data_IF_985876164725
#
_entry.id   IF_985876164725
#
_cell.length_a   1.000
_cell.length_b   1.000
_cell.length_c   1.000
_cell.angle_alpha   90.00
_cell.angle_beta   90.00
_cell.angle_gamma   90.00
#
_symmetry.space_group_name_H-M   'P 1'
#
loop_
_entity.id
_entity.type
_entity.pdbx_description
1 polymer ?
#
# COMPACT_ATOMS: atom_id res chain seq x y z
N UNK A 1 -7.69 -21.60 -11.62
CA UNK A 1 -6.89 -21.33 -10.43
C UNK A 1 -5.36 -21.02 -10.95
N UNK A 2 -4.77 -20.20 -9.99
CA UNK A 2 -3.55 -19.54 -10.82
C UNK A 2 -2.55 -20.64 -9.94
N UNK A 3 -1.55 -21.39 -10.58
CA UNK A 3 -0.59 -22.14 -10.55
C UNK A 3 0.57 -21.76 -10.48
N UNK A 4 1.46 -21.67 -8.97
CA UNK A 4 2.86 -21.35 -8.83
C UNK A 4 3.52 -22.17 -7.59
N UNK A 5 4.77 -22.24 -7.90
CA UNK A 5 5.60 -22.96 -7.31
C UNK A 5 5.94 -21.97 -5.60
N UNK A 6 6.50 -22.60 -4.74
CA UNK A 6 7.10 -21.69 -3.38
C UNK A 6 8.03 -22.36 -3.20
N UNK A 7 9.08 -21.20 -3.08
CA UNK A 7 10.21 -21.94 -2.01
C UNK A 7 10.24 -20.74 -0.64
N UNK A 8 11.21 -20.52 -0.10
CA UNK A 8 11.72 -20.36 1.37
C UNK A 8 13.51 -20.05 1.88
N UNK A 9 13.65 -19.19 0.93
CA UNK A 9 15.54 -18.61 1.03
C UNK A 9 15.78 -19.01 2.73
N UNK A 10 16.75 -19.16 3.16
CA UNK A 10 17.89 -19.19 4.32
C UNK A 10 17.21 -18.25 5.08
N UNK A 11 17.57 -17.01 4.89
CA UNK A 11 17.58 -15.58 5.38
C UNK A 11 15.76 -15.07 5.39
N UNK A 12 14.89 -16.04 5.47
CA UNK A 12 13.20 -16.09 5.25
C UNK A 12 12.63 -15.23 4.21
N UNK A 13 13.37 -15.15 3.20
CA UNK A 13 12.35 -14.39 1.72
C UNK A 13 11.97 -15.53 1.49
N UNK A 14 10.29 -15.38 1.21
CA UNK A 14 9.23 -16.32 0.76
C UNK A 14 9.72 -15.92 -0.79
N UNK A 15 9.62 -16.73 -1.61
CA UNK A 15 9.54 -16.72 -3.26
C UNK A 15 8.62 -17.78 -3.98
N UNK A 16 7.47 -17.17 -4.89
CA UNK A 16 6.53 -17.62 -5.61
C UNK A 16 7.31 -17.61 -7.09
N UNK A 17 6.44 -18.87 -8.14
CA UNK A 17 6.68 -18.36 -9.54
C UNK A 17 5.61 -19.13 -9.86
N UNK A 18 5.28 -17.90 -10.86
CA UNK A 18 4.16 -18.69 -11.87
C UNK A 18 4.91 -18.41 -13.25
N UNK A 19 4.98 -19.43 -14.03
CA UNK A 19 5.66 -19.93 -15.86
C UNK A 19 4.19 -19.87 -16.12
N UNK A 20 4.69 -18.48 -17.23
CA UNK A 20 3.31 -18.14 -18.39
C UNK A 20 4.25 -18.24 -19.50
N UNK A 21 4.41 -18.89 -20.02
CA UNK A 21 5.31 -18.89 -21.77
C UNK A 21 4.46 -17.78 -22.89
N UNK A 22 3.13 -17.52 -22.61
CA UNK A 22 2.55 -16.78 -23.74
C UNK A 22 2.86 -14.75 -23.70
N UNK A 23 3.78 -14.96 -22.64
CA UNK A 23 4.08 -13.59 -22.68
C UNK A 23 5.97 -13.19 -22.57
N UNK A 24 6.24 -12.46 -23.25
CA UNK A 24 7.94 -11.84 -23.24
C UNK A 24 8.54 -11.08 -22.36
N UNK A 25 7.29 -11.07 -21.12
CA UNK A 25 7.39 -9.97 -19.91
C UNK A 25 7.72 -11.35 -18.67
N UNK A 26 8.25 -10.69 -18.11
CA UNK A 26 8.44 -10.69 -16.37
C UNK A 26 7.99 -9.80 -15.66
N UNK A 27 6.95 -10.12 -14.33
CA UNK A 27 6.89 -9.26 -13.65
C UNK A 27 7.32 -9.51 -11.87
N UNK A 28 8.38 -8.64 -11.87
CA UNK A 28 8.61 -9.01 -10.43
C UNK A 28 8.66 -7.76 -9.45
N UNK A 29 7.45 -8.69 -8.43
CA UNK A 29 6.61 -8.21 -7.29
C UNK A 29 7.24 -8.24 -6.04
N UNK A 30 7.59 -7.42 -5.24
CA UNK A 30 8.49 -7.17 -3.73
C UNK A 30 7.20 -7.36 -3.02
N UNK A 31 6.32 -7.70 -2.31
CA UNK A 31 5.69 -7.21 -0.91
C UNK A 31 6.12 -7.65 0.50
N UNK A 32 6.42 -6.41 0.99
CA UNK A 32 6.90 -5.90 2.63
C UNK A 32 5.35 -5.81 3.07
N UNK A 33 5.67 -6.71 4.22
CA UNK A 33 4.66 -6.72 5.42
C UNK A 33 4.59 -5.81 6.65
N UNK A 34 4.86 -4.49 6.00
CA UNK A 34 4.35 -2.79 6.41
C UNK A 34 3.91 -2.03 5.53
N UNK A 35 2.58 -1.73 6.52
CA UNK A 35 2.04 -0.30 6.22
C UNK A 35 1.22 0.54 7.09
N UNK A 36 0.83 1.29 6.84
CA UNK A 36 0.21 2.31 7.77
C UNK A 36 -0.23 1.99 9.19
N UNK A 37 -0.60 0.97 9.33
CA UNK A 37 -1.33 -0.07 10.31
C UNK A 37 -0.18 -0.09 11.50
N UNK A 38 1.41 -0.05 11.27
CA UNK A 38 2.50 -0.33 11.58
C UNK A 38 3.33 1.22 12.27
N UNK A 39 2.40 1.93 11.74
CA UNK A 39 3.24 3.35 12.57
C UNK A 39 2.90 3.70 13.77
N UNK A 40 2.98 4.83 14.57
CA UNK A 40 2.78 4.98 15.46
C UNK A 40 1.75 6.60 15.32
N UNK A 41 0.67 6.66 16.39
CA UNK A 41 -0.25 7.92 16.08
C UNK A 41 0.36 9.30 15.99
N UNK A 42 1.62 9.37 16.66
CA UNK A 42 2.59 10.88 16.44
C UNK A 42 2.79 11.13 15.38
N UNK A 43 3.64 9.86 14.75
CA UNK A 43 4.19 9.67 13.72
C UNK A 43 3.52 9.03 12.36
N UNK A 44 2.58 9.30 12.19
CA UNK A 44 1.91 8.66 10.72
C UNK A 44 2.44 9.38 8.95
N UNK A 45 2.23 8.66 8.53
CA UNK A 45 2.42 8.60 6.53
C UNK A 45 3.81 7.95 6.44
N UNK A 46 4.42 7.60 7.56
CA UNK A 46 6.05 6.90 7.08
C UNK A 46 6.14 5.59 6.23
N UNK A 47 4.66 4.99 6.13
CA UNK A 47 5.01 4.22 5.02
C UNK A 47 5.07 4.40 3.53
N UNK A 48 3.68 5.40 3.45
CA UNK A 48 3.77 6.07 2.42
C UNK A 48 5.30 6.85 2.11
N UNK A 49 6.05 7.35 3.19
CA UNK A 49 7.13 8.23 2.62
C UNK A 49 8.25 7.53 2.28
N UNK A 50 8.21 6.01 2.74
CA UNK A 50 8.82 4.95 2.74
C UNK A 50 8.88 4.67 1.14
N UNK A 51 7.42 4.56 0.48
CA UNK A 51 7.17 4.32 -0.96
C UNK A 51 7.87 5.06 -1.50
N UNK A 52 8.16 6.19 -1.77
CA UNK A 52 8.60 7.54 -2.26
C UNK A 52 9.97 7.24 -2.44
N UNK A 53 11.06 7.24 -0.66
CA UNK A 53 12.45 6.88 -0.53
C UNK A 53 13.16 5.87 -1.44
N UNK A 54 12.26 5.06 -1.46
CA UNK A 54 12.52 3.54 -2.21
C UNK A 54 12.92 3.98 -3.54
N UNK A 55 12.56 4.93 -4.07
CA UNK A 55 12.58 5.48 -5.37
C UNK A 55 13.46 6.24 -5.35
N UNK A 56 14.22 7.03 -4.33
CA UNK A 56 15.53 7.96 -4.14
C UNK A 56 16.88 7.71 -4.47
N UNK A 57 16.54 6.00 -4.53
CA UNK A 57 18.39 5.69 -5.16
C UNK A 57 18.61 4.75 -3.63
N UNK A 58 19.70 3.77 -4.03
CA UNK A 58 19.92 2.69 -3.42
C UNK A 58 22.00 3.41 -2.94
N UNK A 59 22.53 1.77 -2.48
CA UNK A 59 23.81 1.94 -1.91
C UNK A 59 24.53 2.01 -3.35
N UNK A 60 24.44 1.51 -4.60
CA UNK A 60 25.24 1.38 -5.76
C UNK A 60 24.65 1.71 -6.67
N UNK A 61 23.27 2.13 -6.77
CA UNK A 61 22.11 3.17 -8.16
C UNK A 61 21.56 4.43 -7.53
N UNK A 62 22.25 5.16 -8.04
CA UNK A 62 21.73 6.94 -7.96
C UNK A 62 20.29 6.48 -8.56
N UNK A 63 19.86 6.41 -9.32
CA UNK A 63 18.65 6.82 -10.58
C UNK A 63 18.00 4.99 -11.22
N UNK A 64 17.01 5.05 -10.29
CA UNK A 64 16.52 3.61 -10.28
C UNK A 64 15.58 3.43 -11.60
N UNK A 65 14.78 4.64 -11.80
CA UNK A 65 14.11 4.74 -12.77
C UNK A 65 14.78 4.72 -14.49
N UNK A 66 16.24 5.30 -14.30
CA UNK A 66 16.89 5.27 -15.84
C UNK A 66 17.24 3.81 -16.05
N UNK A 67 17.45 2.77 -15.02
CA UNK A 67 17.82 1.74 -15.38
C UNK A 67 16.89 0.50 -15.63
N UNK A 68 15.96 0.77 -14.93
CA UNK A 68 14.15 0.25 -15.23
C UNK A 68 13.80 0.43 -17.33
N UNK A 69 14.09 1.84 -17.14
CA UNK A 69 13.63 2.50 -18.53
C UNK A 69 14.72 1.62 -19.80
N UNK A 70 16.21 1.84 -19.15
CA UNK A 70 17.00 1.10 -20.13
C UNK A 70 16.54 0.06 -20.61
N UNK A 71 16.82 -0.82 -19.80
CA UNK A 71 16.16 -2.25 -19.99
C UNK A 71 14.68 -2.74 -20.39
N UNK A 72 13.67 -1.42 -20.84
CA UNK A 72 12.85 -1.77 -21.56
C UNK A 72 11.48 -1.91 -20.49
N UNK A 73 12.27 -1.98 -19.21
CA UNK A 73 10.36 -2.18 -17.92
C UNK A 73 9.88 -0.76 -18.09
N UNK A 74 9.02 -0.86 -16.89
CA UNK A 74 8.01 0.00 -16.16
C UNK A 74 8.32 -0.83 -14.46
N UNK A 75 7.77 0.42 -13.82
CA UNK A 75 8.05 0.01 -12.81
C UNK A 75 6.50 0.90 -11.57
N UNK A 76 5.94 0.52 -10.45
CA UNK A 76 5.35 1.26 -9.94
C UNK A 76 5.26 1.03 -8.25
N UNK A 77 4.51 1.24 -7.34
CA UNK A 77 4.54 0.78 -6.29
C UNK A 77 3.23 1.08 -5.39
N UNK A 78 2.81 0.67 -4.47
CA UNK A 78 1.54 1.40 -3.54
C UNK A 78 1.61 0.45 -2.18
N UNK A 79 1.13 1.61 -0.87
CA UNK A 79 1.23 1.34 -0.26
C UNK A 79 -0.50 1.06 0.85
N UNK A 80 -0.86 0.56 1.42
CA UNK A 80 -1.71 0.09 1.69
C UNK A 80 -1.85 0.62 3.29
N UNK A 81 -3.35 0.06 4.18
CA UNK A 81 -2.89 0.14 5.47
C UNK A 81 -2.02 -1.04 5.92
N UNK A 82 -1.82 -2.08 5.32
CA UNK A 82 -1.18 -3.33 5.58
C UNK A 82 0.10 -4.09 5.05
N UNK A 83 0.24 -3.02 3.97
CA UNK A 83 1.55 -3.59 2.93
C UNK A 83 1.49 -2.51 2.41
N UNK A 84 3.22 -2.49 1.64
CA UNK A 84 3.78 -1.82 0.77
C UNK A 84 4.52 -2.51 -0.14
N UNK A 85 3.78 -2.37 -1.56
CA UNK A 85 4.09 -3.21 -2.65
C UNK A 85 5.28 -2.59 -3.53
N UNK A 86 6.23 -2.99 -3.87
CA UNK A 86 6.71 -2.58 -5.33
C UNK A 86 6.91 -3.66 -6.71
N UNK A 87 6.63 -3.37 -7.88
CA UNK A 87 6.98 -4.27 -9.18
C UNK A 87 7.56 -3.96 -9.98
N UNK A 88 7.90 -4.19 -10.90
CA UNK A 88 8.67 -4.29 -12.44
C UNK A 88 8.28 -4.88 -12.82
N UNK A 89 7.76 -4.76 -14.40
CA UNK A 89 7.41 -5.78 -15.58
C UNK A 89 8.56 -5.29 -16.34
N UNK A 90 9.30 -5.88 -16.78
CA UNK A 90 10.12 -6.17 -17.73
C UNK A 90 10.16 -7.26 -18.72
N UNK A 91 11.24 -6.71 -19.98
CA UNK A 91 11.37 -8.16 -20.89
C UNK A 91 12.21 -9.35 -20.23
N UNK A 92 11.60 -10.58 -20.35
CA UNK A 92 12.57 -11.80 -19.61
C UNK A 92 13.72 -12.04 -19.70
N UNK A 93 14.51 -11.37 -20.74
CA UNK A 93 15.94 -11.68 -20.95
C UNK A 93 16.81 -10.48 -20.40
N UNK A 94 15.56 -9.47 -19.57
CA UNK A 94 16.64 -8.24 -18.93
C UNK A 94 16.06 -8.48 -17.69
N UNK A 95 15.22 -9.76 -16.96
CA UNK A 95 14.93 -9.88 -15.58
C UNK A 95 16.29 -9.88 -14.40
N UNK A 96 17.54 -10.12 -14.78
CA UNK A 96 18.26 -9.44 -13.80
C UNK A 96 18.48 -8.33 -13.32
N UNK A 97 18.55 -7.43 -14.54
CA UNK A 97 18.36 -5.87 -14.08
C UNK A 97 17.29 -5.52 -12.90
N UNK A 98 15.92 -6.06 -12.82
CA UNK A 98 14.86 -5.92 -11.90
C UNK A 98 15.32 -6.32 -10.42
N UNK A 99 15.66 -7.80 -10.76
CA UNK A 99 16.34 -8.38 -9.41
C UNK A 99 18.16 -7.69 -8.91
N UNK A 100 18.45 -7.26 -9.41
CA UNK A 100 19.66 -6.72 -9.27
C UNK A 100 19.03 -5.41 -8.20
N UNK A 101 18.36 -4.37 -9.02
CA UNK A 101 17.98 -2.95 -8.36
C UNK A 101 16.69 -3.15 -7.36
N UNK A 102 16.38 -4.78 -7.08
CA UNK A 102 15.48 -4.75 -6.42
C UNK A 102 15.91 -4.97 -4.74
N UNK A 103 17.16 -5.74 -4.87
CA UNK A 103 17.92 -6.43 -4.01
C UNK A 103 18.75 -5.77 -3.48
N UNK A 104 19.22 -4.87 -4.26
CA UNK A 104 19.79 -3.16 -3.81
C UNK A 104 19.63 -2.56 -2.99
N UNK A 105 18.04 -2.37 -3.24
CA UNK A 105 17.53 -1.43 -2.68
C UNK A 105 16.77 -2.13 -1.11
N UNK A 106 17.18 -3.04 -1.38
CA UNK A 106 16.29 -3.83 0.06
C UNK A 106 17.99 -3.85 0.73
N UNK A 107 18.82 -4.60 0.72
CA UNK A 107 19.92 -4.30 1.00
C UNK A 107 20.57 -3.13 1.73
N UNK A 108 20.04 -1.95 1.11
CA UNK A 108 20.57 -0.88 1.82
C UNK A 108 20.63 0.64 0.65
N UNK A 109 19.63 1.37 1.23
CA UNK A 109 18.81 2.94 0.59
C UNK A 109 20.34 4.05 1.11
N UNK A 110 20.08 4.72 0.18
CA UNK A 110 20.98 5.98 -0.40
C UNK A 110 20.16 6.76 1.24
N UNK A 111 20.64 6.47 2.37
CA UNK A 111 20.07 7.65 3.71
C UNK A 111 20.97 9.19 3.43
N UNK A 112 20.53 10.00 2.57
CA UNK A 112 21.01 11.14 2.40
C UNK A 112 19.93 11.97 2.80
N UNK A 113 19.95 13.59 3.98
CA UNK A 113 19.18 14.23 4.17
C UNK A 113 18.84 14.87 2.89
N UNK A 114 19.12 15.10 1.97
CA UNK A 114 18.83 15.84 0.56
C UNK A 114 17.54 15.22 0.19
N UNK A 115 17.79 13.90 -0.27
CA UNK A 115 16.87 12.81 -0.21
C UNK A 115 15.39 13.02 0.45
N UNK A 116 15.41 12.72 1.65
CA UNK A 116 14.62 12.75 2.73
C UNK A 116 13.87 14.30 2.62
N UNK A 117 14.88 15.50 2.84
CA UNK A 117 14.00 16.82 2.49
C UNK A 117 13.07 17.05 1.20
N UNK A 118 13.64 16.64 0.12
CA UNK A 118 12.73 16.30 -1.45
C UNK A 118 11.78 15.76 -0.63
N UNK A 119 11.36 14.22 -0.75
CA UNK A 119 10.54 13.62 -0.46
C UNK A 119 9.55 13.59 0.28
N UNK A 120 10.08 14.41 1.69
CA UNK A 120 8.89 14.87 2.28
C UNK A 120 7.75 16.06 1.85
N UNK A 121 8.62 17.08 0.80
CA UNK A 121 8.21 17.92 0.66
C UNK A 121 7.06 17.33 -0.52
N UNK A 122 7.39 16.71 -1.11
CA UNK A 122 6.40 15.48 -2.27
C UNK A 122 5.52 15.18 -1.55
N UNK A 123 5.22 14.01 -0.52
CA UNK A 123 4.55 13.89 0.18
C UNK A 123 3.81 14.48 0.51
N UNK A 124 4.19 15.74 1.21
CA UNK A 124 3.29 17.13 2.10
C UNK A 124 2.72 18.11 0.61
N UNK A 125 3.19 17.74 -0.27
CA UNK A 125 2.18 18.16 -1.83
C UNK A 125 1.04 17.26 -1.88
N UNK A 126 0.80 16.29 -1.99
CA UNK A 126 0.34 15.39 -2.33
C UNK A 126 -0.63 15.45 -1.18
N UNK A 127 -0.32 15.38 0.02
CA UNK A 127 -1.68 15.34 1.10
C UNK A 127 -2.03 16.97 1.08
N UNK A 128 -1.53 17.83 1.12
CA UNK A 128 -2.54 18.97 0.35
C UNK A 128 -3.35 18.98 -1.07
N UNK A 129 -2.90 18.17 -1.88
CA UNK A 129 -3.54 18.02 -3.21
C UNK A 129 -4.85 17.43 -2.75
N UNK A 130 -4.72 15.84 -2.28
CA UNK A 130 -5.73 14.89 -1.79
C UNK A 130 -6.64 15.42 -1.01
N UNK A 131 -5.61 16.17 0.05
CA UNK A 131 -7.12 16.18 1.36
C UNK A 131 -7.43 17.58 1.74
N UNK A 132 -7.07 18.84 1.25
CA UNK A 132 -7.08 20.30 1.70
C UNK A 132 -7.61 20.54 0.62
N UNK A 133 -7.17 21.10 -0.76
CA UNK A 133 -7.20 21.83 -1.80
C UNK A 133 -8.58 20.86 -2.77
N UNK A 134 -8.92 19.93 -2.57
CA UNK A 134 -10.47 19.18 -3.21
C UNK A 134 -11.86 19.26 -2.11
N UNK A 135 -12.65 19.77 -2.54
CA UNK A 135 -13.47 19.50 -1.85
C UNK A 135 -14.11 17.94 -1.71
N UNK A 136 -14.50 17.73 -0.59
CA UNK A 136 -14.50 16.46 0.64
C UNK A 136 -13.63 16.37 0.07
N UNK A 137 -12.16 16.50 0.27
CA UNK A 137 -11.03 15.77 0.14
C UNK A 137 -10.58 14.89 1.82
N UNK A 138 -10.90 15.69 2.74
CA UNK A 138 -10.66 15.49 3.83
C UNK A 138 -11.37 14.88 5.02
N UNK A 139 -12.99 14.08 4.38
CA UNK A 139 -13.70 13.58 4.71
C UNK A 139 -12.84 12.01 5.01
N UNK A 140 -12.10 11.22 4.67
CA UNK A 140 -11.42 10.15 4.91
C UNK A 140 -10.26 10.68 6.61
N UNK A 141 -9.95 11.76 6.34
CA UNK A 141 -9.32 12.32 7.94
C UNK A 141 -10.38 12.42 9.08
N UNK A 142 -11.41 12.89 8.52
CA UNK A 142 -12.19 13.09 10.01
C UNK A 142 -13.00 12.29 10.19
N UNK A 143 -13.53 10.75 9.18
CA UNK A 143 -14.28 9.55 9.21
C UNK A 143 -13.35 8.37 9.72
N UNK A 144 -12.28 8.39 9.05
CA UNK A 144 -11.55 7.26 10.07
C UNK A 144 -11.48 7.11 11.48
N UNK A 145 -10.68 8.37 12.18
CA UNK A 145 -11.10 8.45 14.09
C UNK A 145 -12.38 8.35 14.27
N UNK A 146 -13.32 8.51 13.60
CA UNK A 146 -15.06 8.44 13.92
C UNK A 146 -15.47 7.26 13.78
N UNK A 147 -14.83 5.87 12.52
CA UNK A 147 -14.81 4.84 12.45
C UNK A 147 -13.89 4.02 13.80
N UNK A 148 -12.63 4.41 13.77
CA UNK A 148 -11.82 3.62 14.24
C UNK A 148 -11.44 4.15 15.80
N UNK A 149 -11.28 4.05 16.63
CA UNK A 149 -10.90 4.37 18.00
C UNK A 149 -9.70 4.16 18.74
N UNK A 150 -9.10 2.68 18.73
CA UNK A 150 -8.11 2.09 19.09
C UNK A 150 -6.69 1.71 17.86
N UNK A 151 -7.80 1.05 16.71
CA UNK A 151 -7.16 0.30 15.78
C UNK A 151 -6.64 1.61 14.76
N UNK A 152 -5.06 0.87 14.32
CA UNK A 152 -4.50 1.99 13.69
C UNK A 152 -4.85 2.18 11.72
N UNK A 153 -6.01 1.55 11.64
CA UNK A 153 -6.83 1.91 10.47
C UNK A 153 -7.70 3.38 10.97
N UNK A 154 -7.35 4.03 12.01
CA UNK A 154 -8.04 5.51 12.28
C UNK A 154 -7.03 6.58 11.84
N UNK A 155 -6.22 6.46 10.58
CA UNK A 155 -5.63 6.99 10.50
C UNK A 155 -4.97 6.66 8.41
N UNK A 156 -5.56 7.60 7.72
CA UNK A 156 -4.92 6.70 5.98
C UNK A 156 -3.28 6.75 6.22
N UNK A 157 -3.11 6.16 5.20
CA UNK A 157 -1.66 5.80 4.61
C UNK A 157 -0.90 6.76 4.00
N UNK A 158 -1.33 8.01 3.96
CA UNK A 158 -0.68 9.19 3.84
C UNK A 158 -0.38 10.16 4.97
N UNK A 159 -0.42 9.68 6.24
CA UNK A 159 -0.55 10.44 7.49
C UNK A 159 -2.10 11.06 8.10
N UNK A 160 -2.09 11.56 9.24
CA UNK A 160 -3.16 12.46 9.64
C UNK A 160 -2.97 13.90 9.39
N UNK A 161 -1.27 14.26 9.34
CA UNK A 161 -1.33 15.25 9.13
C UNK A 161 0.34 16.11 8.42
N UNK A 162 0.62 16.51 7.87
CA UNK A 162 1.73 17.06 7.25
C UNK A 162 3.10 17.15 8.11
N UNK A 163 2.61 18.30 9.60
CA UNK A 163 3.45 18.15 10.34
C UNK A 163 4.34 16.71 10.97
N UNK A 164 3.56 15.46 11.13
CA UNK A 164 4.26 14.00 11.22
C UNK A 164 5.42 14.19 10.11
N UNK A 165 5.53 14.36 9.05
CA UNK A 165 6.30 14.31 7.38
C UNK A 165 7.10 15.40 7.65
N UNK A 166 6.80 16.32 8.40
CA UNK A 166 7.56 17.31 8.74
C UNK A 166 8.55 17.15 9.70
N UNK A 167 8.71 16.59 10.67
CA UNK A 167 9.77 16.38 11.92
C UNK A 167 10.06 15.01 11.64
N UNK A 168 9.94 14.14 10.69
CA UNK A 168 10.56 13.14 9.87
C UNK A 168 12.16 13.00 10.26
N UNK A 169 12.63 12.67 10.41
CA UNK A 169 14.03 12.76 11.01
C UNK A 169 15.28 11.63 9.97
N UNK A 170 16.50 12.11 9.78
CA UNK A 170 16.84 10.64 9.24
C UNK A 170 16.95 9.44 9.80
N UNK A 171 17.40 9.36 11.21
CA UNK A 171 17.29 8.77 12.89
C UNK A 171 16.60 7.49 12.48
N UNK A 172 14.61 8.36 12.09
CA UNK A 172 13.41 7.56 12.51
C UNK A 172 13.56 6.90 10.73
N UNK A 173 14.11 7.31 9.79
CA UNK A 173 13.90 6.58 8.37
C UNK A 173 14.64 5.45 8.42
N UNK A 174 15.87 5.33 8.91
CA UNK A 174 16.73 4.39 9.27
C UNK A 174 16.18 3.21 9.90
N UNK A 175 15.55 4.09 11.20
CA UNK A 175 15.20 2.58 12.44
C UNK A 175 13.78 2.30 11.40
N UNK A 176 12.71 2.99 10.91
CA UNK A 176 11.96 2.06 10.07
C UNK A 176 12.32 1.42 8.67
N UNK A 177 13.65 1.45 8.01
CA UNK A 177 14.24 0.56 7.17
C UNK A 177 14.52 -0.37 7.77
N UNK A 178 15.42 -0.24 8.83
CA UNK A 178 16.09 -1.47 9.47
C UNK A 178 15.10 -2.56 10.39
N UNK A 179 13.91 -2.20 10.61
CA UNK A 179 12.56 -2.79 11.06
C UNK A 179 11.79 -2.99 10.14
N UNK A 180 11.74 -2.72 9.03
CA UNK A 180 10.13 -3.41 8.28
C UNK A 180 11.11 -4.22 6.68
N UNK A 181 12.00 -3.49 6.19
CA UNK A 181 12.39 -3.93 5.28
C UNK A 181 13.65 -5.01 5.02
N UNK A 182 13.26 -6.23 5.41
CA UNK A 182 14.30 -7.15 5.38
C UNK A 182 13.64 -8.73 4.63
N UNK A 183 13.88 -9.30 4.36
CA UNK A 183 14.01 -10.49 3.88
C UNK A 183 12.52 -11.49 4.32
N UNK A 184 13.02 -11.51 5.73
CA UNK A 184 12.28 -12.45 6.26
C UNK A 184 11.12 -11.74 6.51
N UNK A 185 10.85 -10.13 6.10
CA UNK A 185 9.06 -9.26 6.13
C UNK A 185 8.89 -9.31 4.51
N UNK A 186 9.24 -10.16 3.72
CA UNK A 186 9.06 -10.01 2.63
C UNK A 186 8.35 -10.74 1.65
N UNK A 187 7.68 -11.01 1.09
CA UNK A 187 7.43 -11.67 -0.28
C UNK A 187 8.12 -11.35 -1.86
N UNK A 188 8.35 -12.68 -2.72
CA UNK A 188 8.78 -11.83 -3.69
C UNK A 188 8.03 -13.15 -4.74
N UNK A 189 7.85 -12.28 -5.74
CA UNK A 189 6.86 -13.05 -6.61
C UNK A 189 7.04 -12.56 -8.45
N UNK A 190 7.71 -14.07 -8.85
CA UNK A 190 7.82 -13.61 -10.29
C UNK A 190 6.62 -14.17 -11.17
N UNK A 191 6.30 -13.61 -12.14
CA UNK A 191 5.20 -14.44 -13.15
C UNK A 191 5.35 -13.81 -14.22
N UNK A 192 5.77 -14.83 -15.40
CA UNK A 192 5.70 -14.83 -17.02
C UNK A 192 6.51 -15.57 -17.29
N UNK A 193 7.35 -15.33 -18.74
CA UNK A 193 8.29 -16.39 -19.01
C UNK A 193 9.61 -16.44 -18.43
N UNK A 194 9.92 -17.04 -17.54
CA UNK A 194 10.56 -17.56 -16.64
C UNK A 194 10.13 -19.07 -16.20
N UNK A 195 11.37 -20.25 -16.40
CA UNK A 195 11.05 -21.49 -15.35
C UNK A 195 11.48 -20.99 -13.92
N UNK A 196 10.43 -21.74 -13.39
CA UNK A 196 10.63 -21.80 -11.81
C UNK A 196 12.00 -21.93 -11.56
N UNK A 197 12.85 -23.23 -11.74
CA UNK A 197 14.29 -23.38 -11.42
C UNK A 197 15.08 -22.38 -11.71
N UNK A 198 14.55 -21.98 -12.79
CA UNK A 198 15.76 -20.27 -13.35
C UNK A 198 15.43 -19.48 -12.02
N UNK A 199 13.91 -19.04 -11.83
CA UNK A 199 13.81 -17.78 -11.13
C UNK A 199 14.40 -18.00 -9.51
N UNK A 200 14.04 -19.69 -8.87
CA UNK A 200 14.66 -19.76 -7.91
C UNK A 200 16.05 -19.77 -7.68
N UNK A 201 17.19 -19.83 -8.52
CA UNK A 201 18.16 -19.61 -8.71
C UNK A 201 18.70 -18.17 -8.63
N UNK A 202 18.37 -17.40 -9.17
CA UNK A 202 18.58 -15.96 -9.89
C UNK A 202 18.13 -15.32 -8.20
N UNK A 203 16.91 -15.78 -7.67
CA UNK A 203 16.64 -14.91 -6.38
C UNK A 203 17.52 -15.32 -5.13
N UNK A 204 17.91 -16.69 -5.47
CA UNK A 204 19.15 -17.18 -4.45
C UNK A 204 20.57 -16.16 -4.53
N UNK A 205 20.45 -16.12 -5.92
CA UNK A 205 22.10 -15.31 -5.89
C UNK A 205 21.43 -13.95 -5.80
N UNK A 206 20.31 -13.16 -5.65
CA UNK A 206 20.57 -11.88 -5.47
C UNK A 206 20.26 -11.10 -4.30
N UNK A 207 19.30 -12.17 -3.41
CA UNK A 207 18.53 -12.25 -2.12
C UNK A 207 19.68 -13.16 -1.11
N UNK A 208 19.88 -14.07 -1.43
CA UNK A 208 20.35 -14.94 -0.12
C UNK A 208 21.72 -14.31 0.85
N UNK A 209 22.28 -13.66 0.59
CA UNK A 209 23.07 -12.97 1.48
C UNK A 209 22.93 -11.87 2.07
N UNK A 210 21.40 -11.10 1.99
CA UNK A 210 21.11 -10.22 2.52
C UNK A 210 20.19 -10.79 3.77
N UNK A 211 20.65 -9.90 4.80
CA UNK A 211 20.58 -10.53 6.40
C UNK A 211 19.27 -10.07 6.65
N UNK A 212 18.98 -11.23 7.34
CA UNK A 212 16.97 -11.03 8.00
C UNK A 212 17.44 -10.84 8.87
N UNK A 213 16.56 -9.54 9.61
CA UNK A 213 16.60 -9.30 10.58
C UNK A 213 15.68 -9.74 11.72
N UNK A 214 16.37 -8.59 13.21
CA UNK A 214 14.73 -9.34 14.21
C UNK A 214 13.45 -8.52 14.24
N UNK A 215 12.58 -8.99 13.88
CA UNK A 215 11.32 -8.09 13.45
C UNK A 215 10.09 -8.20 15.03
N UNK A 216 10.50 -7.38 15.65
CA UNK A 216 9.36 -7.18 17.04
C UNK A 216 7.93 -6.72 16.10
N UNK A 217 7.17 -7.50 15.87
CA UNK A 217 5.66 -7.25 15.53
C UNK A 217 5.09 -6.36 16.32
N UNK A 218 4.58 -5.03 16.50
CA UNK A 218 3.43 -4.58 16.96
C UNK A 218 2.66 -5.32 17.29
N UNK A 219 2.07 -5.40 18.43
CA UNK A 219 0.98 -6.30 18.88
C UNK A 219 0.02 -4.72 18.52
N UNK A 220 -0.72 -5.08 17.15
CA UNK A 220 -2.12 -4.27 17.18
C UNK A 220 -3.16 -4.84 17.92
N UNK A 221 -3.96 -3.32 18.72
CA UNK A 221 -4.92 -3.61 19.35
C UNK A 221 -6.28 -3.69 18.33
N UNK A 222 -7.16 -4.34 18.84
CA UNK A 222 -8.10 -4.74 18.23
C UNK A 222 -8.97 -3.62 18.76
N UNK A 223 -9.85 -3.22 17.40
CA UNK A 223 -11.27 -2.09 17.41
C UNK A 223 -11.79 -2.50 18.23
N UNK A 224 -12.63 -2.23 19.49
CA UNK A 224 -13.65 -2.51 20.30
C UNK A 224 -14.75 -2.71 19.62
N UNK A 225 -15.92 -3.71 20.06
CA UNK A 225 -17.42 -3.41 19.24
C UNK A 225 -18.18 -1.90 19.75
N UNK A 226 -18.49 -1.81 18.13
CA UNK A 226 -19.10 -0.35 18.32
C UNK A 226 -20.61 -0.57 18.77
N UNK A 227 -21.26 0.17 19.73
CA UNK A 227 -22.38 -0.61 20.67
C UNK A 227 -23.48 0.53 20.35
N UNK A 228 -22.84 2.03 19.98
CA UNK A 228 -23.81 3.04 19.04
C UNK A 228 -23.53 3.81 18.06
N UNK A 229 -23.95 4.48 17.43
CA UNK A 229 -24.00 5.18 16.13
C UNK A 229 -22.77 6.55 16.75
N UNK A 230 -22.01 6.73 16.34
CA UNK A 230 -20.88 7.94 15.88
C UNK A 230 -21.76 8.94 14.89
N UNK A 231 -21.72 10.13 15.30
CA UNK A 231 -22.04 11.22 14.35
C UNK A 231 -20.99 12.60 14.18
N UNK A 232 -20.65 12.73 13.22
CA UNK A 232 -20.20 14.00 12.64
C UNK A 232 -21.00 14.98 12.16
N UNK A 233 -21.03 16.16 11.79
CA UNK A 233 -21.79 17.27 11.08
C UNK A 233 -20.50 18.41 11.18
N UNK A 234 -19.96 18.87 9.48
CA UNK A 234 -19.30 19.48 9.68
C UNK A 234 -19.41 20.57 8.08
N UNK A 235 -19.82 21.61 8.94
CA UNK A 235 -20.09 22.86 8.07
C UNK A 235 -18.89 23.29 7.25
N UNK A 236 -19.34 22.87 6.07
CA UNK A 236 -18.01 23.41 5.00
C UNK A 236 -18.84 24.13 3.58
N UNK A 237 -18.22 25.47 3.48
CA UNK A 237 -18.79 26.30 2.13
C UNK A 237 -18.07 26.11 0.79
N UNK A 238 -17.23 25.23 0.61
CA UNK A 238 -16.30 25.24 -0.20
C UNK A 238 -16.60 24.43 -1.10
N UNK A 239 -17.97 23.24 -0.33
CA UNK A 239 -18.33 22.11 -1.27
C UNK A 239 -19.53 22.29 -2.27
N UNK A 240 -19.69 22.22 -3.34
CA UNK A 240 -20.96 22.13 -4.42
C UNK A 240 -22.31 21.93 -3.92
N UNK A 241 -22.20 20.57 -2.57
CA UNK A 241 -23.27 20.59 -2.26
C UNK A 241 -23.34 19.61 -0.65
N UNK A 242 -24.38 19.40 -0.39
CA UNK A 242 -24.30 18.54 0.88
C UNK A 242 -23.90 16.79 0.49
N UNK A 243 -23.26 16.17 1.89
CA UNK A 243 -22.88 14.98 1.30
C UNK A 243 -22.98 14.08 2.55
N UNK A 244 -23.10 12.84 2.69
CA UNK A 244 -23.46 11.84 3.19
C UNK A 244 -22.69 10.76 3.36
N UNK A 245 -21.63 10.40 3.79
CA UNK A 245 -20.80 9.37 4.31
C UNK A 245 -21.34 8.31 5.45
N UNK A 246 -21.24 7.08 5.09
CA UNK A 246 -21.76 5.70 6.34
C UNK A 246 -20.70 4.95 6.13
N UNK A 247 -20.02 4.32 7.47
CA UNK A 247 -18.97 3.67 7.72
C UNK A 247 -19.54 2.49 8.36
N UNK A 248 -19.47 1.21 8.04
CA UNK A 248 -19.29 0.16 8.90
C UNK A 248 -18.35 -1.18 9.07
N UNK A 249 -18.27 -1.46 10.04
CA UNK A 249 -17.09 -2.39 10.19
C UNK A 249 -17.69 -3.58 9.79
N UNK A 250 -16.76 -4.05 8.87
CA UNK A 250 -16.79 -5.87 8.78
C UNK A 250 -15.76 -6.68 8.95
N UNK A 251 -15.87 -8.32 8.82
CA UNK A 251 -14.85 -8.67 8.84
C UNK A 251 -13.61 -8.12 7.62
N UNK A 252 -12.64 -8.37 7.90
CA UNK A 252 -11.08 -8.37 6.85
C UNK A 252 -11.15 -9.26 5.92
N UNK A 253 -10.45 -8.89 4.83
CA UNK A 253 -10.66 -9.63 3.13
C UNK A 253 -10.80 -10.73 3.20
N UNK A 254 -9.96 -11.51 4.03
CA UNK A 254 -10.20 -12.93 4.41
C UNK A 254 -10.95 -13.77 5.49
N UNK A 255 -11.87 -12.86 6.11
CA UNK A 255 -13.09 -13.64 6.66
C UNK A 255 -14.07 -14.20 5.42
N UNK A 256 -14.57 -14.77 6.17
CA UNK A 256 -16.15 -15.38 5.68
C UNK A 256 -16.88 -14.48 5.07
N UNK A 257 -17.56 -13.64 6.00
CA UNK A 257 -18.32 -12.55 5.15
C UNK A 257 -17.92 -11.02 4.67
N UNK A 258 -17.04 -11.27 4.06
CA UNK A 258 -16.04 -10.36 2.90
C UNK A 258 -17.07 -10.34 1.65
N UNK A 259 -17.19 -11.70 1.19
CA UNK A 259 -17.38 -11.75 -0.04
C UNK A 259 -19.28 -11.15 -0.10
N UNK A 260 -19.87 -11.97 1.12
CA UNK A 260 -21.43 -11.22 1.39
C UNK A 260 -21.26 -9.92 1.43
N UNK A 261 -20.34 -9.40 2.24
CA UNK A 261 -20.67 -7.44 2.23
C UNK A 261 -20.25 -7.29 0.51
N UNK A 262 -19.37 -7.55 0.19
CA UNK A 262 -18.92 -7.35 -1.14
C UNK A 262 -20.46 -7.50 -2.30
N UNK A 263 -21.13 -8.35 -2.44
CA UNK A 263 -22.71 -8.42 -3.14
C UNK A 263 -23.53 -7.54 -2.32
N UNK A 264 -23.74 -7.31 -0.93
CA UNK A 264 -24.28 -6.18 -0.36
C UNK A 264 -23.91 -4.93 -0.95
N UNK A 265 -22.94 -4.55 -1.22
CA UNK A 265 -22.37 -3.04 -1.78
C UNK A 265 -22.66 -3.20 -3.08
N UNK A 266 -22.66 -4.28 -4.33
CA UNK A 266 -23.18 -3.71 -5.57
C UNK A 266 -24.51 -3.53 -5.39
N UNK A 267 -25.40 -4.97 -4.79
CA UNK A 267 -26.97 -5.15 -4.71
C UNK A 267 -27.43 -3.32 -3.78
N UNK A 268 -26.90 -2.58 -3.51
CA UNK A 268 -27.23 -1.57 -3.03
C UNK A 268 -26.55 -0.52 -3.90
N UNK A 269 -25.24 -0.41 -4.94
CA UNK A 269 -25.16 0.85 -5.69
C UNK A 269 -24.62 0.77 -7.13
N UNK A 270 -24.08 -0.97 -7.12
CA UNK A 270 -23.42 -1.10 -8.82
C UNK A 270 -24.72 -1.24 -9.65
N UNK A 271 -24.27 -0.38 -10.60
CA UNK A 271 -25.60 0.11 -11.64
C UNK A 271 -26.78 0.46 -11.39
N UNK A 272 -27.61 0.80 -12.65
CA UNK A 272 -28.82 1.52 -12.25
C UNK A 272 -30.16 1.26 -11.72
N UNK A 273 -29.65 -0.92 -12.10
CA UNK A 273 -30.66 -1.43 -11.07
C UNK A 273 -30.56 -1.39 -9.63
N UNK A 274 -29.44 -1.14 -9.16
CA UNK A 274 -29.48 -1.07 -7.81
C UNK A 274 -30.27 -0.22 -6.99
N UNK A 275 -30.28 -0.61 -6.25
CA UNK A 275 -31.36 0.04 -4.48
C UNK A 275 -31.38 0.99 -4.36
N UNK A 276 -30.50 1.47 -3.86
CA UNK A 276 -29.86 3.14 -3.98
C UNK A 276 -30.29 4.15 -4.60
N UNK A 277 -29.94 3.48 -5.91
CA UNK A 277 -30.03 4.22 -7.45
C UNK A 277 -31.58 4.33 -7.70
N UNK A 278 -31.76 3.12 -8.01
CA UNK A 278 -33.14 3.16 -8.43
C UNK A 278 -33.98 4.40 -6.95
N UNK A 279 -33.74 4.21 -5.77
CA UNK A 279 -34.86 4.72 -4.48
C UNK A 279 -34.35 6.47 -4.49
N UNK A 280 -32.71 6.45 -4.47
CA UNK A 280 -32.59 7.59 -3.99
C UNK A 280 -32.54 8.55 -5.26
N UNK A 281 -31.74 8.02 -6.46
CA UNK A 281 -31.70 8.86 -7.19
C UNK A 281 -32.61 9.16 -8.83
N UNK A 282 -33.20 7.94 -8.90
CA UNK A 282 -34.44 7.76 -10.28
C UNK A 282 -35.61 8.18 -9.94
N UNK A 283 -35.81 7.88 -8.08
CA UNK A 283 -37.14 7.81 -8.28
C UNK A 283 -37.49 9.61 -7.38
N UNK A 284 -36.74 9.43 -5.81
CA UNK A 284 -36.36 10.26 -5.20
C UNK A 284 -35.83 12.37 -5.73
N UNK A 285 -34.93 11.57 -6.35
CA UNK A 285 -33.70 12.51 -6.94
C UNK A 285 -33.50 13.39 -5.70
N UNK A 286 -33.00 12.74 -4.71
CA UNK A 286 -32.36 13.02 -3.78
C UNK A 286 -31.42 13.61 -3.67
N UNK A 287 -30.24 12.64 -3.77
CA UNK A 287 -29.05 12.84 -4.35
C UNK A 287 -28.55 12.67 -5.96
N UNK A 288 -27.71 13.33 -6.25
CA UNK A 288 -26.87 13.13 -7.86
C UNK A 288 -25.89 12.40 -7.98
N UNK A 289 -25.12 11.94 -7.09
CA UNK A 289 -24.77 10.70 -6.76
C UNK A 289 -24.91 9.57 -5.82
N UNK A 290 -24.58 8.54 -5.76
CA UNK A 290 -24.22 7.48 -4.76
C UNK A 290 -23.79 6.31 -4.68
N UNK A 291 -22.67 5.88 -3.94
CA UNK A 291 -21.85 4.59 -3.84
C UNK A 291 -21.87 3.90 -2.76
N UNK A 292 -21.57 2.48 -3.01
CA UNK A 292 -21.34 1.56 -1.57
C UNK A 292 -20.57 0.42 -1.70
N UNK A 293 -19.53 0.31 -1.24
CA UNK A 293 -18.28 -0.34 -1.62
C UNK A 293 -17.95 -1.15 -0.92
N UNK A 294 -17.02 -1.94 -0.81
CA UNK A 294 -16.02 -2.45 0.62
C UNK A 294 -14.92 -1.97 0.50
N UNK A 295 -14.32 -2.29 1.50
CA UNK A 295 -12.65 -1.93 1.89
C UNK A 295 -12.13 -2.67 2.11
N UNK A 296 -11.21 -3.71 1.27
CA UNK A 296 -10.75 -4.89 2.00
C UNK A 296 -8.65 -5.18 2.50
N UNK A 297 -9.26 -4.70 4.32
CA UNK A 297 -8.12 -4.78 4.60
C UNK A 297 -7.94 -5.80 5.26
N UNK A 298 -6.85 -6.25 5.99
CA UNK A 298 -6.50 -7.18 7.09
C UNK A 298 -7.55 -7.86 7.93
N UNK A 299 -7.56 -6.90 9.12
CA UNK A 299 -8.51 -6.53 10.08
C UNK A 299 -9.97 -6.04 10.03
#
# INVERSE_FOLDING_TARGET
MIHFNRTLLRNGLTVLCNTDRNTPFVSVNILYKVGSRNEQDTRTGFAHLFEHLMFGGSAHVEDYDRHVQLAGGDSNAYTTNDLTNYYITIPADNIETALWLESDRMAALNFSQHALDVQKQVVIEEFKQRYLNNPYGDVWLKLRPLAYQVHPYRWPTIGMSPEHIEKATLTDVKNFFHHYYAPNNAIISLSGNIETDKAFSLVEKWFGDIPAHHLPLPEIPGEPLQTRERRLVIPDNDVPADAIYKVYHMGGRTSENFYTCDIISDILSNGQSSRLYVNLLRNSRLFSAIDAYVSGDKD
#
